data_IF_357925538677
#
_entry.id   IF_357925538677
#
_cell.length_a   1.000
_cell.length_b   1.000
_cell.length_c   1.000
_cell.angle_alpha   90.00
_cell.angle_beta   90.00
_cell.angle_gamma   90.00
#
_symmetry.space_group_name_H-M   'P 1'
#
loop_
_entity.id
_entity.type
_entity.pdbx_description
1 polymer ?
2 polymer ?
3 polymer ?
4 water ?
#
# COMPACT_ATOMS: atom_id res chain seq x y z
N UNK A 1 0.00 -14.94 18.48
CA UNK A 1 -0.96 -14.05 19.21
C UNK A 1 -2.40 -14.06 18.65
N UNK A 2 -3.19 -13.14 19.21
CA UNK A 2 -4.58 -12.91 18.87
C UNK A 2 -4.71 -12.57 17.39
N UNK A 3 -5.69 -13.18 16.74
CA UNK A 3 -5.90 -12.96 15.33
C UNK A 3 -7.20 -12.18 15.11
N UNK A 4 -7.18 -11.21 14.19
CA UNK A 4 -8.35 -10.41 13.81
C UNK A 4 -8.53 -10.59 12.33
N UNK A 5 -9.60 -11.25 11.94
CA UNK A 5 -9.84 -11.51 10.52
C UNK A 5 -10.98 -10.65 9.97
N UNK A 6 -10.74 -9.80 8.96
CA UNK A 6 -11.83 -8.98 8.40
C UNK A 6 -12.49 -9.68 7.25
N UNK A 7 -13.79 -9.45 7.02
CA UNK A 7 -14.44 -10.02 5.84
C UNK A 7 -15.42 -8.99 5.33
N UNK A 8 -15.49 -8.81 3.99
CA UNK A 8 -14.66 -9.56 3.05
C UNK A 8 -13.39 -8.75 2.96
N UNK A 9 -12.36 -9.30 2.33
CA UNK A 9 -11.14 -8.53 2.21
C UNK A 9 -11.36 -7.38 1.20
N UNK A 10 -12.21 -7.59 0.21
CA UNK A 10 -12.49 -6.58 -0.80
C UNK A 10 -13.99 -6.59 -1.06
N UNK A 11 -14.56 -5.45 -1.44
CA UNK A 11 -16.00 -5.39 -1.61
C UNK A 11 -16.34 -4.34 -2.60
N UNK A 12 -17.23 -4.62 -3.53
CA UNK A 12 -17.62 -3.59 -4.52
C UNK A 12 -19.00 -3.04 -4.18
N UNK A 13 -19.23 -1.77 -4.46
CA UNK A 13 -20.51 -1.18 -4.10
C UNK A 13 -20.75 0.09 -4.86
N UNK A 14 -21.95 0.64 -4.76
CA UNK A 14 -22.24 1.88 -5.44
C UNK A 14 -22.77 2.89 -4.44
N UNK A 15 -22.70 4.17 -4.79
CA UNK A 15 -23.17 5.24 -3.95
C UNK A 15 -24.65 4.91 -3.60
N UNK A 16 -24.99 5.06 -2.33
CA UNK A 16 -26.33 4.74 -1.89
C UNK A 16 -26.42 3.33 -1.34
N UNK A 17 -25.47 2.45 -1.59
CA UNK A 17 -25.66 1.13 -1.01
C UNK A 17 -25.46 1.08 0.53
N UNK A 18 -25.88 -0.04 1.12
CA UNK A 18 -25.70 -0.30 2.51
C UNK A 18 -24.66 -1.38 2.52
N UNK A 19 -23.55 -1.20 3.21
CA UNK A 19 -22.57 -2.27 3.26
C UNK A 19 -22.26 -2.61 4.69
N UNK A 20 -21.77 -3.82 4.91
CA UNK A 20 -21.44 -4.13 6.25
C UNK A 20 -20.18 -4.94 6.12
N UNK A 21 -19.21 -4.60 6.98
CA UNK A 21 -17.89 -5.21 7.02
C UNK A 21 -17.84 -5.93 8.36
N UNK A 22 -17.27 -7.11 8.41
CA UNK A 22 -17.23 -7.77 9.70
C UNK A 22 -15.80 -8.11 10.15
N UNK A 23 -15.58 -8.23 11.46
CA UNK A 23 -14.24 -8.50 11.98
C UNK A 23 -14.41 -9.52 13.09
N UNK A 24 -13.67 -10.61 13.02
CA UNK A 24 -13.77 -11.69 14.00
C UNK A 24 -12.45 -11.88 14.71
N UNK A 25 -12.49 -12.02 16.02
CA UNK A 25 -11.28 -12.20 16.80
C UNK A 25 -11.11 -13.64 17.25
N UNK A 26 -9.86 -14.11 17.32
CA UNK A 26 -9.61 -15.50 17.73
C UNK A 26 -9.93 -15.81 19.20
N UNK A 27 -9.92 -14.78 20.05
CA UNK A 27 -10.26 -14.89 21.48
C UNK A 27 -11.11 -13.64 21.74
N UNK A 28 -11.95 -13.66 22.77
CA UNK A 28 -12.80 -12.51 23.05
C UNK A 28 -12.05 -11.25 23.45
N UNK A 29 -12.45 -10.12 22.87
CA UNK A 29 -11.81 -8.84 23.15
C UNK A 29 -12.81 -7.88 23.83
N UNK A 30 -13.86 -8.44 24.43
CA UNK A 30 -14.90 -7.65 25.09
C UNK A 30 -15.39 -6.60 24.12
N UNK A 31 -15.50 -5.33 24.53
CA UNK A 31 -15.96 -4.29 23.61
C UNK A 31 -14.80 -3.40 23.12
N UNK A 32 -13.55 -3.82 23.39
CA UNK A 32 -12.39 -2.99 23.05
C UNK A 32 -11.99 -3.14 21.58
N UNK A 33 -12.78 -2.52 20.72
CA UNK A 33 -12.56 -2.64 19.30
C UNK A 33 -12.90 -1.35 18.63
N UNK A 34 -12.08 -0.96 17.68
CA UNK A 34 -12.32 0.30 17.00
C UNK A 34 -12.34 0.12 15.49
N UNK A 35 -13.12 0.95 14.78
CA UNK A 35 -13.14 0.90 13.33
C UNK A 35 -12.58 2.18 12.77
N UNK A 36 -11.86 2.06 11.65
CA UNK A 36 -11.26 3.23 10.97
C UNK A 36 -11.50 3.15 9.49
N UNK A 37 -11.51 4.33 8.87
CA UNK A 37 -11.64 4.42 7.43
C UNK A 37 -10.35 5.12 6.98
N UNK A 38 -9.72 4.60 5.95
CA UNK A 38 -8.49 5.25 5.48
C UNK A 38 -8.60 5.46 3.99
N UNK A 39 -8.51 6.71 3.59
CA UNK A 39 -8.57 7.06 2.19
C UNK A 39 -7.17 7.05 1.66
N UNK A 40 -7.01 6.77 0.36
CA UNK A 40 -5.65 6.75 -0.19
C UNK A 40 -4.87 8.03 0.15
N UNK A 41 -3.59 7.85 0.45
CA UNK A 41 -2.72 8.96 0.81
C UNK A 41 -2.95 9.66 2.16
N UNK A 42 -3.93 9.19 2.93
CA UNK A 42 -4.21 9.82 4.22
C UNK A 42 -4.08 8.84 5.38
N UNK A 43 -4.02 9.37 6.61
CA UNK A 43 -3.91 8.48 7.78
C UNK A 43 -5.29 7.85 8.07
N UNK A 44 -5.33 6.78 8.83
CA UNK A 44 -6.64 6.19 9.13
C UNK A 44 -7.46 7.21 9.95
N UNK A 45 -8.79 7.20 9.85
CA UNK A 45 -9.60 8.12 10.64
C UNK A 45 -10.56 7.27 11.47
N UNK A 46 -10.62 7.58 12.76
CA UNK A 46 -11.49 6.88 13.72
C UNK A 46 -12.98 7.09 13.38
N UNK A 47 -13.74 6.03 13.27
CA UNK A 47 -15.17 6.11 13.00
C UNK A 47 -15.95 5.72 14.26
N UNK A 48 -15.62 4.54 14.80
CA UNK A 48 -16.31 3.93 15.93
C UNK A 48 -15.30 3.44 16.95
N UNK A 49 -15.51 3.79 18.22
CA UNK A 49 -14.65 3.34 19.32
C UNK A 49 -15.46 2.50 20.30
N UNK A 50 -14.78 1.63 21.03
CA UNK A 50 -15.47 0.80 22.02
C UNK A 50 -16.63 0.03 21.36
N UNK A 51 -16.34 -0.61 20.21
CA UNK A 51 -17.31 -1.43 19.41
C UNK A 51 -18.54 -0.76 18.83
N UNK A 52 -19.14 0.18 19.55
CA UNK A 52 -20.33 0.77 19.01
C UNK A 52 -20.49 2.25 19.20
N UNK A 53 -19.58 2.94 19.92
CA UNK A 53 -19.80 4.38 20.15
C UNK A 53 -19.39 5.20 18.91
N UNK A 54 -20.23 6.17 18.52
CA UNK A 54 -19.95 6.95 17.36
C UNK A 54 -18.97 8.03 17.72
N UNK A 55 -17.84 8.09 17.03
CA UNK A 55 -16.84 9.11 17.34
C UNK A 55 -17.39 10.47 16.96
N UNK A 56 -17.05 11.46 17.78
CA UNK A 56 -17.53 12.82 17.57
C UNK A 56 -17.12 13.42 16.21
N UNK A 57 -18.12 13.91 15.48
CA UNK A 57 -17.84 14.51 14.19
C UNK A 57 -17.92 13.51 13.06
N UNK A 58 -18.17 12.24 13.40
CA UNK A 58 -18.28 11.21 12.39
C UNK A 58 -19.76 11.13 11.95
N UNK A 59 -20.00 11.10 10.65
CA UNK A 59 -21.41 11.03 10.17
C UNK A 59 -22.20 9.83 10.64
N UNK A 60 -23.48 10.08 10.91
CA UNK A 60 -24.36 9.07 11.45
C UNK A 60 -24.61 7.86 10.57
N UNK A 61 -24.31 7.90 9.28
CA UNK A 61 -24.50 6.68 8.48
C UNK A 61 -23.58 5.56 8.93
N UNK A 62 -22.59 5.87 9.76
CA UNK A 62 -21.67 4.80 10.20
C UNK A 62 -22.17 4.23 11.48
N UNK A 63 -22.16 2.91 11.56
CA UNK A 63 -22.63 2.27 12.75
C UNK A 63 -21.81 1.04 13.10
N UNK A 64 -21.56 0.83 14.39
CA UNK A 64 -20.85 -0.37 14.76
C UNK A 64 -21.58 -1.16 15.84
N UNK A 65 -21.59 -2.49 15.73
CA UNK A 65 -22.20 -3.35 16.73
C UNK A 65 -21.35 -4.62 16.99
N UNK A 66 -21.74 -5.38 18.01
CA UNK A 66 -21.04 -6.60 18.37
C UNK A 66 -20.13 -6.44 19.60
N UNK A 67 -19.71 -7.57 20.16
CA UNK A 67 -18.79 -7.64 21.31
C UNK A 67 -18.22 -9.07 21.38
N UNK A 68 -17.17 -9.32 22.19
CA UNK A 68 -16.64 -10.69 22.23
C UNK A 68 -15.72 -11.04 21.06
N UNK A 69 -16.22 -11.84 20.11
CA UNK A 69 -15.41 -12.23 18.98
C UNK A 69 -15.94 -11.82 17.63
N UNK A 70 -17.10 -11.20 17.59
CA UNK A 70 -17.64 -10.83 16.28
C UNK A 70 -18.18 -9.41 16.24
N UNK A 71 -17.66 -8.58 15.32
CA UNK A 71 -18.05 -7.21 15.21
C UNK A 71 -18.37 -6.87 13.76
N UNK A 72 -19.21 -5.87 13.60
CA UNK A 72 -19.62 -5.41 12.30
C UNK A 72 -19.71 -3.89 12.24
N UNK A 73 -19.34 -3.35 11.09
CA UNK A 73 -19.40 -1.92 10.80
C UNK A 73 -20.40 -1.84 9.65
N UNK A 74 -21.40 -0.99 9.74
CA UNK A 74 -22.22 -0.90 8.58
C UNK A 74 -22.30 0.54 8.21
N UNK A 75 -22.29 0.81 6.93
CA UNK A 75 -22.41 2.16 6.46
C UNK A 75 -23.79 2.01 5.82
N UNK A 76 -24.75 2.82 6.27
CA UNK A 76 -26.12 2.63 5.78
C UNK A 76 -26.36 3.17 4.37
N UNK A 77 -25.80 4.33 4.04
CA UNK A 77 -25.95 4.92 2.70
C UNK A 77 -24.55 5.36 2.23
N UNK A 78 -23.86 4.49 1.49
CA UNK A 78 -22.50 4.80 1.00
C UNK A 78 -22.39 6.10 0.24
N UNK A 79 -21.44 6.96 0.64
CA UNK A 79 -21.20 8.23 -0.04
C UNK A 79 -19.86 8.09 -0.83
N UNK A 80 -19.57 8.96 -1.82
CA UNK A 80 -18.32 8.84 -2.58
C UNK A 80 -17.03 8.78 -1.74
N UNK A 81 -16.98 9.54 -0.66
CA UNK A 81 -15.81 9.51 0.20
C UNK A 81 -15.62 8.18 0.94
N UNK A 82 -16.58 7.26 0.86
CA UNK A 82 -16.48 6.00 1.55
C UNK A 82 -15.78 4.91 0.76
N UNK A 83 -15.39 5.22 -0.47
CA UNK A 83 -14.69 4.27 -1.30
C UNK A 83 -13.32 4.38 -0.68
N UNK A 84 -12.92 3.32 0.01
CA UNK A 84 -11.69 3.43 0.76
C UNK A 84 -11.43 2.09 1.36
N UNK A 85 -10.44 2.03 2.24
CA UNK A 85 -10.10 0.79 2.95
C UNK A 85 -10.45 0.97 4.44
N UNK A 86 -11.12 -0.02 5.01
CA UNK A 86 -11.53 0.02 6.40
C UNK A 86 -10.75 -0.96 7.23
N UNK A 87 -10.42 -0.56 8.45
CA UNK A 87 -9.71 -1.47 9.34
C UNK A 87 -10.34 -1.59 10.71
N UNK A 88 -10.29 -2.77 11.33
CA UNK A 88 -10.76 -2.86 12.72
C UNK A 88 -9.48 -3.01 13.55
N UNK A 89 -9.53 -2.62 14.83
CA UNK A 89 -8.39 -2.73 15.77
C UNK A 89 -8.89 -3.18 17.15
N UNK A 90 -8.21 -4.14 17.70
CA UNK A 90 -8.52 -4.71 18.97
C UNK A 90 -7.59 -4.00 19.99
N UNK A 91 -8.10 -3.62 21.17
CA UNK A 91 -7.30 -2.98 22.22
C UNK A 91 -7.45 -3.62 23.63
N UNK A 92 -7.86 -4.87 23.64
CA UNK A 92 -8.05 -5.63 24.88
C UNK A 92 -6.76 -6.34 25.32
N UNK A 93 -5.99 -6.82 24.34
CA UNK A 93 -4.73 -7.55 24.58
C UNK A 93 -3.58 -6.91 23.84
N UNK A 94 -2.37 -6.95 24.43
CA UNK A 94 -1.19 -6.44 23.75
C UNK A 94 -0.65 -7.64 23.00
N UNK A 95 -0.19 -7.44 21.78
CA UNK A 95 -0.18 -6.16 21.08
C UNK A 95 -1.60 -5.84 20.57
N UNK A 96 -1.88 -4.55 20.42
CA UNK A 96 -3.16 -4.00 19.95
C UNK A 96 -3.40 -4.20 18.45
N UNK A 97 -3.60 -5.42 18.01
CA UNK A 97 -3.82 -5.81 16.60
C UNK A 97 -4.81 -5.11 15.69
N UNK A 98 -4.45 -5.08 14.42
CA UNK A 98 -5.29 -4.53 13.39
C UNK A 98 -5.71 -5.67 12.49
N UNK A 99 -6.90 -5.56 11.92
CA UNK A 99 -7.34 -6.56 10.95
C UNK A 99 -6.62 -6.31 9.61
N UNK A 100 -6.83 -7.19 8.64
CA UNK A 100 -6.14 -7.08 7.34
C UNK A 100 -6.69 -6.00 6.46
N UNK A 101 -7.82 -5.43 6.86
CA UNK A 101 -8.37 -4.38 6.01
C UNK A 101 -9.41 -4.85 4.98
N UNK A 102 -10.39 -4.02 4.64
CA UNK A 102 -11.27 -4.40 3.58
C UNK A 102 -11.40 -3.18 2.69
N UNK A 103 -11.09 -3.39 1.41
CA UNK A 103 -11.11 -2.37 0.36
C UNK A 103 -12.51 -2.23 -0.20
N UNK A 104 -13.05 -1.02 -0.26
CA UNK A 104 -14.38 -0.87 -0.78
C UNK A 104 -14.17 -0.05 -2.04
N UNK A 105 -14.55 -0.58 -3.20
CA UNK A 105 -14.34 0.15 -4.45
C UNK A 105 -15.65 0.26 -5.32
N UNK A 106 -15.63 1.10 -6.34
CA UNK A 106 -16.77 1.36 -7.19
C UNK A 106 -17.16 0.10 -7.99
N UNK A 107 -18.41 -0.32 -7.86
CA UNK A 107 -18.89 -1.50 -8.57
C UNK A 107 -19.09 -1.21 -10.05
N UNK A 108 -18.82 -2.22 -10.89
CA UNK A 108 -18.97 -2.07 -12.34
C UNK A 108 -19.01 -3.43 -13.02
N UNK A 109 -19.60 -3.47 -14.21
CA UNK A 109 -19.70 -4.70 -14.97
C UNK A 109 -18.35 -5.41 -15.08
N UNK A 110 -18.34 -6.71 -14.84
CA UNK A 110 -17.13 -7.50 -14.91
C UNK A 110 -16.43 -7.29 -16.26
N UNK A 111 -15.12 -7.08 -16.21
CA UNK A 111 -14.32 -6.87 -17.41
C UNK A 111 -13.00 -7.62 -17.35
N UNK A 112 -12.79 -8.52 -18.31
CA UNK A 112 -11.55 -9.31 -18.36
C UNK A 112 -10.42 -8.40 -18.79
N UNK A 113 -9.21 -8.74 -18.38
CA UNK A 113 -8.07 -7.88 -18.78
C UNK A 113 -7.64 -8.11 -20.22
N UNK A 114 -7.08 -7.11 -20.86
CA UNK A 114 -6.51 -7.28 -22.21
C UNK A 114 -5.07 -7.57 -21.74
N UNK A 115 -4.49 -8.69 -22.17
CA UNK A 115 -3.17 -9.06 -21.75
C UNK A 115 -2.16 -8.90 -22.87
N UNK A 116 -0.95 -8.41 -22.51
CA UNK A 116 0.15 -8.18 -23.45
C UNK A 116 1.46 -8.60 -22.78
N UNK A 117 2.38 -9.20 -23.56
CA UNK A 117 3.66 -9.62 -23.05
C UNK A 117 4.74 -8.91 -23.84
N UNK A 118 5.72 -8.34 -23.14
CA UNK A 118 6.76 -7.59 -23.76
C UNK A 118 8.10 -8.24 -23.51
N UNK A 119 8.87 -8.55 -24.58
CA UNK A 119 10.18 -9.17 -24.38
C UNK A 119 11.17 -8.10 -23.96
N UNK A 120 12.32 -8.49 -23.44
CA UNK A 120 13.25 -7.44 -23.06
C UNK A 120 13.88 -6.76 -24.29
N UNK A 121 14.15 -5.47 -24.17
CA UNK A 121 14.79 -4.74 -25.27
C UNK A 121 16.25 -5.19 -25.45
N UNK A 122 16.71 -5.14 -26.68
CA UNK A 122 18.09 -5.47 -27.01
C UNK A 122 18.96 -4.51 -26.26
N UNK A 123 18.47 -3.29 -26.02
CA UNK A 123 19.27 -2.32 -25.30
C UNK A 123 19.51 -2.80 -23.85
N UNK A 124 18.46 -3.32 -23.21
CA UNK A 124 18.64 -3.79 -21.83
C UNK A 124 19.59 -4.99 -21.84
N UNK A 125 19.32 -5.95 -22.72
CA UNK A 125 20.15 -7.15 -22.82
C UNK A 125 21.68 -6.84 -22.87
N UNK A 126 22.08 -5.79 -23.60
CA UNK A 126 23.49 -5.40 -23.67
C UNK A 126 24.04 -5.02 -22.31
N UNK A 127 23.18 -4.64 -21.38
CA UNK A 127 23.67 -4.29 -20.05
C UNK A 127 23.72 -5.52 -19.16
N UNK A 128 23.31 -6.66 -19.71
CA UNK A 128 23.35 -7.89 -18.94
C UNK A 128 22.10 -8.32 -18.17
N UNK A 129 21.03 -7.53 -18.22
CA UNK A 129 19.82 -7.96 -17.53
C UNK A 129 18.65 -8.10 -18.50
N UNK A 130 17.68 -8.90 -18.13
CA UNK A 130 16.55 -9.12 -18.98
C UNK A 130 15.25 -8.98 -18.21
N UNK A 131 14.44 -7.99 -18.59
CA UNK A 131 13.15 -7.79 -17.96
C UNK A 131 12.00 -8.19 -18.87
N UNK A 132 11.16 -9.10 -18.42
CA UNK A 132 10.03 -9.46 -19.24
C UNK A 132 8.85 -8.88 -18.52
N UNK A 133 8.07 -8.04 -19.21
CA UNK A 133 6.90 -7.44 -18.58
C UNK A 133 5.60 -7.92 -19.16
N UNK A 134 4.62 -8.09 -18.26
CA UNK A 134 3.31 -8.54 -18.65
C UNK A 134 2.35 -7.48 -18.22
N UNK A 135 1.44 -7.10 -19.11
CA UNK A 135 0.46 -6.10 -18.77
C UNK A 135 -0.95 -6.67 -18.82
N UNK A 136 -1.74 -6.38 -17.78
CA UNK A 136 -3.15 -6.76 -17.68
C UNK A 136 -3.81 -5.39 -17.65
N UNK A 137 -4.49 -5.05 -18.76
CA UNK A 137 -5.09 -3.73 -18.90
C UNK A 137 -6.61 -3.62 -18.69
N UNK A 138 -7.05 -2.61 -17.95
CA UNK A 138 -8.47 -2.36 -17.68
C UNK A 138 -9.38 -3.57 -17.33
N UNK A 139 -9.17 -4.18 -16.16
CA UNK A 139 -10.01 -5.31 -15.78
C UNK A 139 -10.80 -4.98 -14.51
N UNK A 140 -11.73 -5.87 -14.13
CA UNK A 140 -12.56 -5.70 -12.92
C UNK A 140 -13.28 -7.02 -12.68
N UNK A 141 -13.35 -7.48 -11.43
CA UNK A 141 -12.79 -6.88 -10.22
C UNK A 141 -11.26 -6.90 -10.11
N UNK A 142 -10.75 -6.26 -9.05
CA UNK A 142 -9.34 -6.14 -8.85
C UNK A 142 -8.49 -7.40 -8.75
N UNK A 143 -9.02 -8.46 -8.17
CA UNK A 143 -8.21 -9.65 -8.03
C UNK A 143 -7.84 -10.30 -9.38
N UNK A 144 -6.56 -10.57 -9.55
CA UNK A 144 -6.07 -11.17 -10.79
C UNK A 144 -4.85 -11.93 -10.35
N UNK A 145 -4.51 -12.99 -11.07
CA UNK A 145 -3.34 -13.78 -10.74
C UNK A 145 -2.51 -13.99 -12.01
N UNK A 146 -1.22 -13.65 -11.89
CA UNK A 146 -0.27 -13.74 -12.95
C UNK A 146 0.73 -14.80 -12.58
N UNK A 147 0.96 -15.71 -13.51
CA UNK A 147 1.94 -16.78 -13.31
C UNK A 147 2.96 -16.82 -14.47
N UNK A 148 4.22 -16.62 -14.17
CA UNK A 148 5.23 -16.66 -15.22
C UNK A 148 5.70 -18.09 -15.42
N UNK A 149 5.89 -18.45 -16.69
CA UNK A 149 6.40 -19.77 -17.04
C UNK A 149 7.50 -19.56 -18.10
N UNK A 150 8.62 -20.25 -17.93
CA UNK A 150 9.74 -20.20 -18.83
C UNK A 150 9.97 -21.66 -19.28
N UNK A 151 9.88 -21.95 -20.57
CA UNK A 151 10.05 -23.33 -21.03
C UNK A 151 9.25 -24.26 -20.09
N UNK A 152 8.03 -23.84 -19.78
CA UNK A 152 7.14 -24.57 -18.90
C UNK A 152 7.46 -24.69 -17.45
N UNK A 153 8.56 -24.07 -17.01
CA UNK A 153 8.88 -24.13 -15.58
C UNK A 153 8.13 -22.97 -14.95
N UNK A 154 7.49 -23.27 -13.83
CA UNK A 154 6.74 -22.28 -13.07
C UNK A 154 7.75 -21.34 -12.42
N UNK A 155 7.61 -20.04 -12.59
CA UNK A 155 8.59 -19.14 -11.99
C UNK A 155 8.18 -18.68 -10.59
N UNK A 156 9.16 -18.44 -9.73
CA UNK A 156 8.80 -17.99 -8.40
C UNK A 156 9.93 -17.18 -7.78
N UNK A 157 9.58 -16.10 -7.12
CA UNK A 157 10.57 -15.28 -6.44
C UNK A 157 11.36 -14.35 -7.33
N UNK A 158 11.06 -14.33 -8.62
CA UNK A 158 11.82 -13.45 -9.53
C UNK A 158 10.96 -12.43 -10.34
N UNK A 159 9.78 -12.11 -9.79
CA UNK A 159 8.91 -11.16 -10.45
C UNK A 159 8.32 -10.22 -9.42
N UNK A 160 7.86 -9.06 -9.89
CA UNK A 160 7.23 -8.08 -9.01
C UNK A 160 6.13 -7.45 -9.79
N UNK A 161 5.05 -7.09 -9.10
CA UNK A 161 3.93 -6.47 -9.76
C UNK A 161 3.39 -5.29 -8.96
N UNK A 162 2.73 -4.38 -9.67
CA UNK A 162 2.07 -3.25 -9.05
C UNK A 162 0.73 -3.04 -9.81
N UNK A 163 -0.26 -2.46 -9.11
CA UNK A 163 -1.61 -2.26 -9.64
C UNK A 163 -1.97 -0.77 -9.56
N UNK A 164 -2.59 -0.22 -10.59
CA UNK A 164 -3.00 1.17 -10.51
C UNK A 164 -4.19 1.33 -9.55
N UNK A 165 -4.50 2.55 -9.16
CA UNK A 165 -5.67 2.78 -8.33
C UNK A 165 -6.88 2.70 -9.30
N UNK A 166 -8.07 2.43 -8.76
CA UNK A 166 -9.28 2.30 -9.59
C UNK A 166 -9.41 3.50 -10.48
N UNK A 167 -9.66 3.30 -11.78
CA UNK A 167 -9.76 4.45 -12.68
C UNK A 167 -11.04 5.25 -12.39
N UNK A 168 -10.96 6.58 -12.27
CA UNK A 168 -12.14 7.39 -11.96
C UNK A 168 -13.23 7.43 -13.05
N UNK A 169 -12.91 7.05 -14.28
CA UNK A 169 -13.91 7.04 -15.37
C UNK A 169 -14.38 5.60 -15.68
N UNK A 170 -13.42 4.70 -15.80
CA UNK A 170 -13.58 3.27 -16.11
C UNK A 170 -14.08 2.40 -14.98
N UNK A 171 -13.53 2.69 -13.80
CA UNK A 171 -13.75 1.86 -12.59
C UNK A 171 -12.98 0.58 -12.73
N UNK A 172 -12.04 0.50 -13.68
CA UNK A 172 -11.25 -0.72 -13.90
C UNK A 172 -9.84 -0.54 -13.27
N UNK A 173 -9.08 -1.63 -13.19
CA UNK A 173 -7.71 -1.58 -12.67
C UNK A 173 -6.81 -2.09 -13.78
N UNK A 174 -5.51 -1.81 -13.66
CA UNK A 174 -4.53 -2.35 -14.60
C UNK A 174 -3.38 -2.89 -13.74
N UNK A 175 -2.69 -3.90 -14.24
CA UNK A 175 -1.62 -4.50 -13.48
C UNK A 175 -0.38 -4.78 -14.36
N UNK A 176 0.77 -4.42 -13.84
CA UNK A 176 2.03 -4.62 -14.51
C UNK A 176 2.84 -5.61 -13.73
N UNK A 177 3.32 -6.68 -14.39
CA UNK A 177 4.21 -7.60 -13.72
C UNK A 177 5.55 -7.76 -14.46
N UNK A 178 6.67 -7.57 -13.77
CA UNK A 178 7.99 -7.70 -14.34
C UNK A 178 8.74 -8.98 -13.89
N UNK A 179 9.12 -9.84 -14.86
CA UNK A 179 9.94 -11.02 -14.60
C UNK A 179 11.40 -10.55 -14.89
N UNK A 180 12.32 -10.74 -13.94
CA UNK A 180 13.69 -10.32 -14.13
C UNK A 180 14.70 -11.47 -14.09
N UNK A 181 15.57 -11.56 -15.08
CA UNK A 181 16.55 -12.63 -15.12
C UNK A 181 17.85 -12.07 -15.62
N UNK A 182 18.96 -12.72 -15.32
CA UNK A 182 20.20 -12.27 -15.91
C UNK A 182 20.13 -12.52 -17.44
N UNK A 183 20.94 -11.80 -18.19
CA UNK A 183 20.96 -12.00 -19.63
C UNK A 183 21.31 -13.46 -19.85
N UNK A 184 22.30 -13.97 -19.09
CA UNK A 184 22.68 -15.37 -19.27
C UNK A 184 21.53 -16.35 -19.14
N UNK A 185 20.81 -16.31 -18.03
CA UNK A 185 19.67 -17.22 -17.83
C UNK A 185 18.66 -17.00 -18.92
N UNK A 186 18.45 -15.75 -19.25
CA UNK A 186 17.48 -15.44 -20.28
C UNK A 186 17.80 -16.24 -21.51
N UNK A 187 19.05 -16.22 -21.91
CA UNK A 187 19.51 -16.88 -23.13
C UNK A 187 19.41 -18.38 -23.09
N UNK A 188 19.29 -18.96 -21.91
CA UNK A 188 19.20 -20.40 -21.81
C UNK A 188 17.80 -20.97 -22.01
N UNK A 189 16.83 -20.15 -22.42
CA UNK A 189 15.46 -20.67 -22.56
C UNK A 189 14.77 -20.07 -23.76
N UNK A 190 13.64 -20.63 -24.17
CA UNK A 190 12.97 -20.06 -25.34
C UNK A 190 11.56 -19.53 -25.14
N UNK A 191 10.69 -20.31 -24.50
CA UNK A 191 9.30 -19.87 -24.35
C UNK A 191 9.04 -19.11 -23.04
N UNK A 192 8.78 -17.81 -23.16
CA UNK A 192 8.50 -16.94 -22.03
C UNK A 192 7.00 -16.70 -22.06
N UNK A 193 6.31 -17.13 -21.01
CA UNK A 193 4.86 -17.03 -20.94
C UNK A 193 4.31 -16.36 -19.70
N UNK A 194 3.26 -15.57 -19.89
CA UNK A 194 2.56 -14.87 -18.81
C UNK A 194 1.14 -15.48 -18.79
N UNK A 195 0.83 -16.25 -17.75
CA UNK A 195 -0.48 -16.88 -17.60
C UNK A 195 -1.37 -16.05 -16.70
N UNK A 196 -2.58 -15.73 -17.15
CA UNK A 196 -3.43 -14.84 -16.36
C UNK A 196 -4.78 -15.43 -15.97
N UNK A 197 -5.11 -15.40 -14.68
CA UNK A 197 -6.40 -15.91 -14.20
C UNK A 197 -7.18 -14.72 -13.70
N UNK A 198 -8.45 -14.68 -14.06
CA UNK A 198 -9.30 -13.58 -13.65
C UNK A 198 -10.75 -13.98 -13.79
N UNK A 199 -11.59 -13.38 -12.98
CA UNK A 199 -12.98 -13.73 -12.99
C UNK A 199 -13.66 -13.56 -14.36
N UNK A 200 -13.26 -12.55 -15.12
CA UNK A 200 -13.87 -12.35 -16.42
C UNK A 200 -13.36 -13.26 -17.53
N UNK A 201 -12.46 -14.18 -17.22
CA UNK A 201 -11.93 -15.03 -18.24
C UNK A 201 -12.45 -16.42 -17.99
N UNK A 202 -13.13 -16.97 -19.00
CA UNK A 202 -13.67 -18.32 -18.92
C UNK A 202 -12.60 -19.29 -18.38
N UNK A 203 -11.40 -19.21 -18.93
CA UNK A 203 -10.32 -20.06 -18.43
C UNK A 203 -9.10 -19.15 -18.58
N UNK A 204 -7.96 -19.52 -18.00
CA UNK A 204 -6.72 -18.75 -18.05
C UNK A 204 -6.24 -18.43 -19.45
N UNK A 205 -5.76 -17.22 -19.63
CA UNK A 205 -5.27 -16.86 -20.92
C UNK A 205 -3.74 -16.80 -20.81
N UNK A 206 -3.05 -17.28 -21.84
CA UNK A 206 -1.62 -17.19 -21.84
C UNK A 206 -1.11 -16.38 -23.04
N UNK A 207 -0.20 -15.44 -22.78
CA UNK A 207 0.43 -14.65 -23.83
C UNK A 207 1.88 -15.01 -23.73
N UNK A 208 2.51 -15.32 -24.87
CA UNK A 208 3.91 -15.67 -24.86
C UNK A 208 4.62 -15.41 -26.15
N UNK A 209 5.94 -15.62 -26.09
CA UNK A 209 6.83 -15.47 -27.21
C UNK A 209 8.02 -16.43 -27.08
N UNK A 210 8.67 -16.69 -28.21
CA UNK A 210 9.86 -17.53 -28.17
C UNK A 210 10.99 -16.58 -28.33
N UNK A 211 11.95 -16.64 -27.41
CA UNK A 211 13.09 -15.76 -27.44
C UNK A 211 13.88 -15.94 -28.74
N UNK A 212 14.39 -14.81 -29.23
CA UNK A 212 15.19 -14.84 -30.43
C UNK A 212 14.47 -15.18 -31.72
N UNK A 213 13.22 -15.60 -31.65
CA UNK A 213 12.53 -15.90 -32.88
C UNK A 213 12.46 -14.58 -33.64
N UNK A 214 12.75 -14.27 -35.09
CA UNK A 214 12.77 -13.04 -35.88
C UNK A 214 12.15 -13.17 -37.27
N UNK B 1 -8.45 21.12 20.22
CA UNK B 1 -8.03 20.38 18.98
C UNK B 1 -6.65 19.71 19.16
N UNK B 2 -6.67 18.40 18.96
CA UNK B 2 -5.49 17.61 19.06
C UNK B 2 -4.86 17.39 17.71
N UNK B 3 -3.57 17.62 17.61
CA UNK B 3 -2.93 17.34 16.35
C UNK B 3 -1.57 16.67 16.69
N UNK B 4 -1.12 15.77 15.82
CA UNK B 4 0.18 15.12 15.97
C UNK B 4 0.86 15.17 14.63
N UNK B 5 2.19 15.19 14.65
CA UNK B 5 2.99 15.17 13.45
C UNK B 5 4.34 14.45 13.65
N UNK B 6 4.62 13.54 12.72
CA UNK B 6 5.82 12.74 12.74
C UNK B 6 6.99 13.43 12.01
N UNK B 7 8.21 13.26 12.52
CA UNK B 7 9.37 13.80 11.80
C UNK B 7 10.55 12.82 11.98
N UNK B 8 11.48 12.83 11.03
CA UNK B 8 12.66 11.97 11.08
C UNK B 8 13.23 11.87 9.67
N UNK B 9 14.23 11.00 9.44
CA UNK B 9 14.82 10.87 8.11
C UNK B 9 13.94 10.10 7.11
N UNK B 10 13.83 10.60 5.85
CA UNK B 10 13.01 9.87 4.89
C UNK B 10 13.72 8.65 4.36
N UNK B 11 15.02 8.68 4.45
CA UNK B 11 15.83 7.59 3.94
C UNK B 11 16.77 7.06 4.98
N UNK B 12 16.87 5.75 5.08
CA UNK B 12 17.79 5.17 6.01
C UNK B 12 18.38 3.93 5.43
N UNK B 13 19.64 3.67 5.76
CA UNK B 13 20.33 2.48 5.24
C UNK B 13 20.25 1.29 6.19
N UNK B 14 20.24 0.08 5.62
CA UNK B 14 20.16 -1.15 6.35
C UNK B 14 21.24 -1.15 7.43
N UNK B 15 20.94 -1.81 8.55
CA UNK B 15 21.68 -1.94 9.79
C UNK B 15 21.67 -0.66 10.59
N UNK B 16 21.28 0.46 9.97
CA UNK B 16 21.28 1.69 10.74
C UNK B 16 20.13 1.80 11.75
N UNK B 17 20.23 2.84 12.58
CA UNK B 17 19.25 3.14 13.59
C UNK B 17 18.35 4.29 13.14
N UNK B 18 17.05 4.07 13.29
CA UNK B 18 16.02 5.02 12.91
C UNK B 18 15.36 5.59 14.13
N UNK B 19 15.37 6.92 14.23
CA UNK B 19 14.78 7.66 15.32
C UNK B 19 13.66 8.53 14.73
N UNK B 20 12.45 8.32 15.22
CA UNK B 20 11.26 9.02 14.76
C UNK B 20 10.71 9.81 15.94
N UNK B 21 10.32 11.06 15.66
CA UNK B 21 9.77 11.93 16.65
C UNK B 21 8.29 12.30 16.35
N UNK B 22 7.45 12.23 17.38
CA UNK B 22 6.06 12.59 17.26
C UNK B 22 5.94 13.83 18.10
N UNK B 23 5.62 14.98 17.49
CA UNK B 23 5.45 16.25 18.27
C UNK B 23 3.96 16.49 18.23
N UNK B 24 3.33 16.81 19.36
CA UNK B 24 1.89 16.99 19.36
C UNK B 24 1.46 18.26 20.11
N UNK B 25 0.18 18.64 19.99
CA UNK B 25 -0.36 19.80 20.71
C UNK B 25 -1.83 19.46 21.02
N UNK B 26 -2.44 20.16 21.98
CA UNK B 26 -3.82 19.86 22.36
C UNK B 26 -3.97 18.93 23.57
N UNK B 27 -2.88 18.32 24.03
CA UNK B 27 -2.99 17.45 25.21
C UNK B 27 -1.58 17.38 25.81
N UNK B 28 -1.47 16.85 27.01
CA UNK B 28 -0.17 16.77 27.59
C UNK B 28 0.06 15.31 27.94
N UNK B 29 1.29 14.83 27.87
CA UNK B 29 1.51 13.45 28.24
C UNK B 29 1.59 13.37 29.74
N UNK B 30 1.10 14.40 30.42
CA UNK B 30 1.02 14.34 31.85
C UNK B 30 -0.49 14.26 32.15
N UNK B 31 -1.34 14.30 31.13
CA UNK B 31 -2.77 14.23 31.44
C UNK B 31 -3.08 12.79 31.86
N UNK B 32 -4.10 12.61 32.68
CA UNK B 32 -4.46 11.30 33.19
C UNK B 32 -4.73 10.21 32.16
N UNK B 33 -4.02 9.10 32.29
CA UNK B 33 -4.15 7.94 31.43
C UNK B 33 -3.96 8.10 29.94
N UNK B 34 -3.49 9.25 29.49
CA UNK B 34 -3.31 9.42 28.04
C UNK B 34 -2.18 8.52 27.48
N UNK B 35 -2.31 8.12 26.21
CA UNK B 35 -1.30 7.33 25.55
C UNK B 35 -0.96 7.91 24.17
N UNK B 36 0.22 7.57 23.68
CA UNK B 36 0.65 7.96 22.36
C UNK B 36 1.25 6.62 21.83
N UNK B 37 0.82 6.17 20.66
CA UNK B 37 1.30 4.91 20.11
C UNK B 37 1.86 5.18 18.72
N UNK B 38 2.49 4.17 18.14
CA UNK B 38 3.09 4.23 16.83
C UNK B 38 2.55 3.05 16.05
N UNK B 39 2.19 3.29 14.79
CA UNK B 39 1.65 2.25 13.92
C UNK B 39 2.34 2.44 12.54
N UNK B 40 2.61 1.38 11.79
CA UNK B 40 3.31 1.60 10.52
C UNK B 40 2.49 0.94 9.42
N UNK B 41 2.80 1.29 8.19
CA UNK B 41 2.05 0.74 7.06
C UNK B 41 2.98 0.59 5.85
N UNK B 42 3.48 -0.60 5.56
CA UNK B 42 4.37 -0.78 4.40
C UNK B 42 3.51 -0.47 3.14
N UNK B 43 4.14 0.05 2.06
CA UNK B 43 3.27 0.36 0.90
C UNK B 43 2.36 -0.78 0.42
N UNK B 44 1.09 -0.45 0.23
CA UNK B 44 0.12 -1.43 -0.21
C UNK B 44 -0.29 -2.44 0.86
N UNK B 45 0.32 -2.41 2.05
CA UNK B 45 -0.05 -3.37 3.09
C UNK B 45 -1.02 -2.84 4.19
N UNK B 46 -1.31 -3.69 5.16
CA UNK B 46 -2.19 -3.42 6.30
C UNK B 46 -1.47 -2.62 7.38
N UNK B 47 -2.21 -2.10 8.34
CA UNK B 47 -1.61 -1.35 9.44
C UNK B 47 -0.98 -2.35 10.37
N UNK B 48 0.14 -1.95 10.97
CA UNK B 48 0.81 -2.82 11.92
C UNK B 48 1.17 -2.03 13.20
N UNK B 49 0.68 -2.51 14.34
CA UNK B 49 0.89 -1.84 15.61
C UNK B 49 2.33 -2.03 16.06
N UNK B 50 2.97 -0.95 16.56
CA UNK B 50 4.37 -1.04 17.00
C UNK B 50 4.63 -0.88 18.50
N UNK B 51 4.00 0.10 19.11
CA UNK B 51 4.26 0.37 20.51
C UNK B 51 3.37 1.49 21.04
N UNK B 52 3.35 1.64 22.34
CA UNK B 52 2.58 2.76 22.88
C UNK B 52 3.19 3.12 24.20
N UNK B 53 3.04 4.38 24.60
CA UNK B 53 3.55 4.83 25.90
C UNK B 53 2.47 5.70 26.55
N UNK B 54 2.29 5.53 27.86
CA UNK B 54 1.27 6.32 28.60
C UNK B 54 1.90 7.38 29.46
N UNK B 55 1.09 8.35 29.90
CA UNK B 55 1.58 9.41 30.74
C UNK B 55 2.17 8.92 32.09
N UNK B 56 1.74 7.79 32.64
CA UNK B 56 2.34 7.29 33.87
C UNK B 56 3.64 6.51 33.52
N UNK B 57 4.05 6.58 32.25
CA UNK B 57 5.25 6.01 31.73
C UNK B 57 5.34 4.47 31.53
N UNK B 58 4.20 3.79 31.49
CA UNK B 58 4.16 2.33 31.22
C UNK B 58 4.44 2.30 29.71
N UNK B 59 5.19 1.30 29.24
CA UNK B 59 5.55 1.16 27.82
C UNK B 59 5.21 -0.25 27.36
N UNK B 60 4.78 -0.42 26.11
CA UNK B 60 4.47 -1.76 25.62
C UNK B 60 4.91 -1.80 24.14
N UNK B 61 5.39 -2.96 23.71
CA UNK B 61 5.91 -3.12 22.38
C UNK B 61 5.37 -4.35 21.69
N UNK B 62 5.34 -4.23 20.38
CA UNK B 62 4.99 -5.34 19.54
C UNK B 62 6.00 -6.47 19.90
N UNK B 63 5.54 -7.68 20.16
CA UNK B 63 6.48 -8.77 20.50
C UNK B 63 7.44 -9.10 19.35
N UNK B 64 6.96 -9.05 18.13
CA UNK B 64 7.80 -9.28 16.96
C UNK B 64 8.95 -8.25 16.78
N UNK B 65 8.83 -7.07 17.36
CA UNK B 65 9.86 -6.03 17.15
C UNK B 65 10.51 -5.56 18.47
N UNK B 66 10.05 -6.18 19.55
CA UNK B 66 10.50 -5.80 20.87
C UNK B 66 11.98 -5.51 20.98
N UNK B 67 12.83 -6.42 20.51
CA UNK B 67 14.28 -6.21 20.62
C UNK B 67 14.83 -5.00 19.86
N UNK B 68 14.12 -4.51 18.85
CA UNK B 68 14.67 -3.38 18.08
C UNK B 68 13.99 -2.02 18.43
N UNK B 69 12.94 -2.03 19.27
CA UNK B 69 12.26 -0.78 19.58
C UNK B 69 12.47 -0.22 20.96
N UNK B 70 12.56 1.11 21.01
CA UNK B 70 12.61 1.80 22.29
C UNK B 70 11.63 2.98 22.15
N UNK B 71 10.69 3.15 23.08
CA UNK B 71 9.82 4.29 22.94
C UNK B 71 10.05 5.12 24.20
N UNK B 72 10.05 6.44 24.06
CA UNK B 72 10.31 7.27 25.23
C UNK B 72 9.51 8.55 25.14
N UNK B 73 9.31 9.26 26.24
CA UNK B 73 8.59 10.51 26.08
C UNK B 73 9.32 11.69 26.61
N UNK B 74 9.03 12.87 26.11
CA UNK B 74 9.63 14.07 26.68
C UNK B 74 8.43 15.00 26.91
N UNK B 75 7.87 14.87 28.10
CA UNK B 75 6.68 15.54 28.52
C UNK B 75 6.70 17.02 28.37
N UNK B 76 7.83 17.63 28.75
CA UNK B 76 7.95 19.07 28.67
C UNK B 76 8.08 19.57 27.25
N UNK B 77 8.53 18.72 26.30
CA UNK B 77 8.59 19.17 24.91
C UNK B 77 7.38 18.68 24.09
N UNK B 78 6.45 17.97 24.75
CA UNK B 78 5.31 17.38 24.04
C UNK B 78 5.76 16.52 22.88
N UNK B 79 6.68 15.61 23.14
CA UNK B 79 7.14 14.73 22.10
C UNK B 79 7.28 13.31 22.62
N UNK B 80 7.14 12.38 21.66
CA UNK B 80 7.30 10.95 21.95
C UNK B 80 8.24 10.50 20.88
N UNK B 81 9.27 9.76 21.28
CA UNK B 81 10.28 9.29 20.35
C UNK B 81 10.27 7.78 20.31
N UNK B 82 10.40 7.24 19.10
CA UNK B 82 10.47 5.82 18.88
C UNK B 82 11.79 5.59 18.14
N UNK B 83 12.63 4.75 18.71
CA UNK B 83 13.90 4.40 18.14
C UNK B 83 13.89 2.94 17.70
N UNK B 84 14.16 2.71 16.42
CA UNK B 84 14.21 1.37 15.88
C UNK B 84 15.65 1.08 15.43
N UNK B 85 16.24 0.02 15.93
CA UNK B 85 17.62 -0.29 15.59
C UNK B 85 17.67 -1.31 14.52
N UNK B 86 18.86 -1.44 13.92
CA UNK B 86 19.10 -2.47 12.92
C UNK B 86 17.98 -2.60 11.86
N UNK B 87 17.67 -1.50 11.20
CA UNK B 87 16.62 -1.62 10.21
C UNK B 87 17.06 -2.38 9.00
N UNK B 88 16.10 -2.92 8.29
CA UNK B 88 16.36 -3.63 7.07
C UNK B 88 15.30 -3.14 6.05
N UNK B 89 15.43 -3.53 4.77
CA UNK B 89 14.44 -3.07 3.76
C UNK B 89 12.96 -3.29 4.11
N UNK B 90 12.61 -4.41 4.76
CA UNK B 90 11.21 -4.65 5.12
C UNK B 90 10.64 -3.61 6.10
N UNK B 91 11.50 -2.78 6.67
CA UNK B 91 11.04 -1.75 7.56
C UNK B 91 10.59 -0.50 6.73
N UNK B 92 10.65 -0.56 5.39
CA UNK B 92 10.20 0.63 4.68
C UNK B 92 8.69 0.67 4.84
N UNK B 93 8.19 1.82 5.27
CA UNK B 93 6.76 1.95 5.54
C UNK B 93 6.45 3.39 5.84
N UNK B 94 5.17 3.70 5.89
CA UNK B 94 4.77 5.01 6.37
C UNK B 94 4.52 4.75 7.89
N UNK B 95 5.12 5.59 8.73
CA UNK B 95 5.03 5.49 10.19
C UNK B 95 4.10 6.56 10.75
N UNK B 96 3.08 6.18 11.52
CA UNK B 96 2.15 7.14 12.13
C UNK B 96 2.22 7.10 13.66
N UNK B 97 2.08 8.25 14.32
CA UNK B 97 1.95 8.23 15.77
C UNK B 97 0.47 8.59 16.01
N UNK B 98 -0.07 8.24 17.15
CA UNK B 98 -1.48 8.51 17.37
C UNK B 98 -1.78 8.65 18.89
N UNK B 99 -2.83 9.41 19.15
CA UNK B 99 -3.31 9.68 20.47
C UNK B 99 -4.29 8.64 20.89
N UNK B 100 -4.23 8.29 22.17
CA UNK B 100 -5.14 7.38 22.80
C UNK B 100 -5.70 8.10 24.05
N UNK B 101 -6.99 8.23 24.13
CA UNK B 101 -7.62 8.89 25.26
C UNK B 101 -7.44 8.08 26.53
N UNK B 102 -7.47 8.77 27.66
CA UNK B 102 -7.43 8.09 28.95
C UNK B 102 -8.91 8.00 29.43
N UNK B 103 -9.26 7.30 30.51
CA UNK B 103 -10.68 7.25 30.92
C UNK B 103 -11.28 8.62 31.22
N UNK B 104 -12.58 8.75 30.96
CA UNK B 104 -13.23 10.00 31.31
C UNK B 104 -13.27 10.07 32.85
N UNK B 105 -13.10 11.28 33.39
CA UNK B 105 -13.16 11.49 34.82
C UNK B 105 -14.27 12.50 35.19
N UNK B 106 -14.79 12.37 36.41
CA UNK B 106 -15.83 13.29 36.87
C UNK B 106 -15.27 13.70 38.21
N UNK B 107 -15.01 15.00 38.35
CA UNK B 107 -14.41 15.56 39.56
C UNK B 107 -13.20 14.66 39.86
N UNK B 108 -12.36 14.47 38.84
CA UNK B 108 -11.16 13.67 38.99
C UNK B 108 -11.42 12.28 39.52
N UNK B 109 -12.48 11.66 39.00
CA UNK B 109 -12.76 10.29 39.38
C UNK B 109 -13.04 9.56 38.06
N UNK B 110 -12.29 8.51 37.76
CA UNK B 110 -12.49 7.75 36.53
C UNK B 110 -13.87 7.09 36.58
N UNK B 111 -14.68 7.35 35.56
CA UNK B 111 -16.04 6.82 35.48
C UNK B 111 -16.36 6.12 34.18
N UNK B 112 -15.56 6.36 33.13
CA UNK B 112 -15.81 5.69 31.85
C UNK B 112 -14.53 5.26 31.15
N UNK B 113 -14.38 3.95 30.91
CA UNK B 113 -13.19 3.50 30.21
C UNK B 113 -13.43 3.25 28.71
N UNK B 114 -14.69 3.28 28.26
CA UNK B 114 -14.98 3.08 26.86
C UNK B 114 -14.14 4.02 25.97
N UNK B 115 -13.91 5.28 26.32
CA UNK B 115 -13.11 6.10 25.39
C UNK B 115 -11.66 5.68 25.14
N UNK B 116 -11.10 4.78 25.94
CA UNK B 116 -9.73 4.35 25.67
C UNK B 116 -9.69 3.33 24.59
N UNK B 117 -10.86 2.81 24.17
CA UNK B 117 -10.80 1.76 23.17
C UNK B 117 -10.79 2.21 21.70
N UNK B 118 -9.70 2.89 21.33
CA UNK B 118 -9.45 3.38 19.96
C UNK B 118 -8.21 4.28 20.02
N UNK B 119 -7.60 4.55 18.86
CA UNK B 119 -6.54 5.55 18.79
C UNK B 119 -7.37 6.59 18.03
N UNK B 120 -7.75 7.68 18.71
CA UNK B 120 -8.69 8.69 18.16
C UNK B 120 -8.20 9.79 17.22
N UNK B 121 -6.91 10.16 17.32
CA UNK B 121 -6.35 11.19 16.43
C UNK B 121 -4.99 10.71 15.96
N UNK B 122 -4.80 10.83 14.66
CA UNK B 122 -3.58 10.38 14.01
C UNK B 122 -2.75 11.47 13.37
N UNK B 123 -1.44 11.25 13.23
CA UNK B 123 -0.63 12.23 12.55
C UNK B 123 -0.73 11.88 11.06
N UNK B 124 -0.32 12.79 10.19
CA UNK B 124 -0.37 12.54 8.73
C UNK B 124 0.49 11.31 8.32
N UNK B 125 1.55 10.98 9.07
CA UNK B 125 2.37 9.84 8.71
C UNK B 125 3.65 10.30 8.04
N UNK B 126 4.71 9.52 8.23
CA UNK B 126 6.01 9.84 7.64
C UNK B 126 6.55 8.66 6.84
N UNK B 127 6.79 8.89 5.55
CA UNK B 127 7.31 7.84 4.68
C UNK B 127 8.80 7.61 4.91
N UNK B 128 9.17 6.39 5.25
CA UNK B 128 10.56 6.05 5.50
C UNK B 128 11.02 4.91 4.59
N UNK B 129 12.03 5.19 3.77
CA UNK B 129 12.57 4.20 2.85
C UNK B 129 13.92 3.66 3.33
N UNK B 130 14.03 2.34 3.41
CA UNK B 130 15.27 1.70 3.86
C UNK B 130 15.98 1.01 2.70
N UNK B 131 17.05 1.62 2.23
CA UNK B 131 17.83 1.07 1.13
C UNK B 131 19.25 1.62 1.12
N UNK B 132 20.22 0.75 0.83
CA UNK B 132 21.62 1.15 0.79
C UNK B 132 22.01 1.66 -0.59
N UNK B 133 21.03 2.20 -1.32
CA UNK B 133 21.28 2.74 -2.65
C UNK B 133 21.51 4.24 -2.62
N UNK B 134 22.33 4.72 -3.54
CA UNK B 134 22.64 6.15 -3.63
C UNK B 134 22.01 6.78 -4.86
N UNK B 135 21.60 8.04 -4.72
CA UNK B 135 20.98 8.77 -5.83
C UNK B 135 21.46 8.23 -7.17
N UNK B 136 20.53 7.70 -7.96
CA UNK B 136 20.85 7.15 -9.27
C UNK B 136 19.72 7.30 -10.31
N UNK B 137 20.09 7.75 -11.52
CA UNK B 137 19.09 7.92 -12.58
C UNK B 137 18.67 6.60 -13.22
N UNK B 138 17.43 6.53 -13.76
CA UNK B 138 16.89 5.34 -14.42
C UNK B 138 17.45 5.07 -15.81
N UNK B 139 17.39 3.80 -16.21
CA UNK B 139 17.73 3.40 -17.56
C UNK B 139 16.31 3.31 -18.14
N UNK B 140 16.11 3.77 -19.36
CA UNK B 140 14.77 3.68 -19.89
C UNK B 140 14.73 2.75 -21.08
N UNK B 141 13.89 1.72 -21.03
CA UNK B 141 13.84 0.79 -22.13
C UNK B 141 12.48 0.76 -22.76
N UNK B 142 12.40 0.41 -24.05
CA UNK B 142 11.09 0.36 -24.74
C UNK B 142 10.31 -0.87 -24.43
N UNK B 143 9.00 -0.75 -24.44
CA UNK B 143 8.10 -1.89 -24.24
C UNK B 143 7.29 -1.84 -25.57
N UNK B 144 7.56 -2.78 -26.46
CA UNK B 144 6.86 -2.77 -27.74
C UNK B 144 6.13 -4.08 -28.02
N UNK B 145 4.94 -3.95 -28.64
CA UNK B 145 4.02 -5.04 -29.06
C UNK B 145 4.66 -6.24 -29.84
N UNK B 152 -11.48 -3.24 -28.69
CA UNK B 152 -10.95 -4.50 -28.17
C UNK B 152 -9.59 -4.87 -28.78
N UNK B 153 -9.45 -4.51 -30.06
CA UNK B 153 -8.24 -4.70 -30.90
C UNK B 153 -7.32 -3.50 -30.65
N UNK B 154 -7.01 -3.36 -29.37
CA UNK B 154 -6.16 -2.31 -28.86
C UNK B 154 -4.74 -2.87 -28.91
N UNK B 155 -3.78 -1.97 -29.05
CA UNK B 155 -2.36 -2.36 -29.08
C UNK B 155 -1.75 -1.66 -27.85
N UNK B 156 -0.66 -2.21 -27.31
CA UNK B 156 -0.04 -1.58 -26.14
C UNK B 156 1.43 -1.35 -26.27
N UNK B 157 1.91 -0.27 -25.70
CA UNK B 157 3.35 -0.08 -25.71
C UNK B 157 3.71 0.74 -24.49
N UNK B 158 5.00 0.87 -24.21
CA UNK B 158 5.35 1.64 -23.04
C UNK B 158 6.84 1.81 -22.87
N UNK B 159 7.19 2.18 -21.65
CA UNK B 159 8.59 2.41 -21.27
C UNK B 159 8.75 1.79 -19.86
N UNK B 160 9.90 1.18 -19.64
CA UNK B 160 10.27 0.49 -18.42
C UNK B 160 11.34 1.38 -17.88
N UNK B 161 11.02 2.04 -16.76
CA UNK B 161 11.91 2.98 -16.14
C UNK B 161 12.63 2.20 -15.04
N UNK B 162 13.83 1.72 -15.35
CA UNK B 162 14.55 0.83 -14.46
C UNK B 162 15.75 1.27 -13.65
N UNK B 163 15.82 0.82 -12.41
CA UNK B 163 16.97 1.06 -11.54
C UNK B 163 17.30 2.47 -11.15
N UNK B 164 16.35 3.15 -10.51
CA UNK B 164 16.63 4.50 -10.11
C UNK B 164 16.39 4.63 -8.61
N UNK B 165 16.91 5.71 -8.03
CA UNK B 165 16.74 6.00 -6.61
C UNK B 165 17.09 7.45 -6.33
N UNK B 166 16.31 8.11 -5.45
CA UNK B 166 15.14 7.56 -4.75
C UNK B 166 13.90 7.92 -5.55
N UNK B 167 12.71 7.73 -4.97
CA UNK B 167 11.48 8.17 -5.63
C UNK B 167 11.54 9.71 -5.53
N UNK B 168 10.79 10.42 -6.38
CA UNK B 168 9.91 9.91 -7.40
C UNK B 168 10.48 10.12 -8.77
N UNK B 169 9.76 9.63 -9.77
CA UNK B 169 10.12 9.91 -11.13
C UNK B 169 8.81 10.37 -11.82
N UNK B 170 8.88 11.21 -12.85
CA UNK B 170 7.66 11.60 -13.55
C UNK B 170 7.73 11.08 -14.99
N UNK B 171 6.60 10.61 -15.49
CA UNK B 171 6.53 10.13 -16.85
C UNK B 171 5.30 10.70 -17.53
N UNK B 172 5.46 11.18 -18.76
CA UNK B 172 4.32 11.65 -19.50
C UNK B 172 4.52 11.06 -20.92
N UNK B 173 3.49 11.14 -21.77
CA UNK B 173 3.58 10.68 -23.13
C UNK B 173 3.38 11.88 -24.08
N UNK B 174 4.13 11.90 -25.18
CA UNK B 174 4.11 12.98 -26.16
C UNK B 174 4.07 14.34 -25.53
N UNK B 175 5.07 14.60 -24.71
CA UNK B 175 5.22 15.87 -24.01
C UNK B 175 3.99 16.34 -23.28
N UNK B 176 3.11 15.41 -22.92
CA UNK B 176 1.91 15.78 -22.21
C UNK B 176 0.63 15.75 -23.02
N UNK B 177 0.74 15.53 -24.33
CA UNK B 177 -0.43 15.50 -25.21
C UNK B 177 -1.15 14.18 -25.24
N UNK B 178 -0.47 13.11 -24.83
CA UNK B 178 -1.11 11.83 -24.83
C UNK B 178 -1.46 11.50 -23.38
N UNK B 179 -2.76 11.36 -23.13
CA UNK B 179 -3.27 11.04 -21.80
C UNK B 179 -4.28 9.89 -21.81
N UNK B 180 -5.11 9.80 -22.83
CA UNK B 180 -6.08 8.72 -22.77
C UNK B 180 -5.40 7.38 -23.00
N UNK B 181 -5.73 6.41 -22.16
CA UNK B 181 -5.14 5.07 -22.28
C UNK B 181 -3.77 4.96 -21.63
N UNK B 182 -3.33 5.98 -20.92
CA UNK B 182 -2.04 5.94 -20.28
C UNK B 182 -2.16 5.37 -18.85
N UNK B 183 -1.29 4.43 -18.49
CA UNK B 183 -1.27 3.90 -17.13
C UNK B 183 0.19 3.89 -16.68
N UNK B 184 0.48 4.69 -15.68
CA UNK B 184 1.82 4.73 -15.12
C UNK B 184 1.68 4.01 -13.76
N UNK B 185 2.29 2.84 -13.63
CA UNK B 185 2.19 2.08 -12.40
C UNK B 185 3.08 2.55 -11.27
N UNK B 186 2.67 2.22 -10.02
CA UNK B 186 3.51 2.64 -8.88
C UNK B 186 4.78 1.78 -9.00
N UNK B 187 5.89 2.37 -8.64
CA UNK B 187 7.21 1.72 -8.67
C UNK B 187 7.29 0.65 -7.60
N UNK B 188 8.12 -0.35 -7.83
CA UNK B 188 8.35 -1.41 -6.86
C UNK B 188 9.82 -1.19 -6.45
N UNK B 189 10.14 -1.47 -5.19
CA UNK B 189 11.48 -1.31 -4.65
C UNK B 189 12.04 -2.70 -4.84
N UNK B 190 13.06 -2.84 -5.72
CA UNK B 190 13.66 -4.13 -5.99
C UNK B 190 14.59 -4.57 -4.85
N UNK B 191 14.92 -5.85 -4.82
CA UNK B 191 15.77 -6.33 -3.75
C UNK B 191 17.11 -5.65 -3.82
N UNK B 192 17.47 -5.11 -4.99
CA UNK B 192 18.73 -4.39 -5.12
C UNK B 192 18.70 -3.05 -4.36
N UNK B 193 17.50 -2.55 -4.04
CA UNK B 193 17.40 -1.24 -3.33
C UNK B 193 17.12 -0.07 -4.28
N UNK B 194 16.85 -0.42 -5.54
CA UNK B 194 16.56 0.56 -6.57
C UNK B 194 15.11 0.38 -7.00
N UNK B 195 14.49 1.44 -7.43
CA UNK B 195 13.10 1.31 -7.83
C UNK B 195 13.00 0.94 -9.32
N UNK B 196 11.80 0.51 -9.71
CA UNK B 196 11.57 0.24 -11.10
C UNK B 196 10.09 0.37 -11.34
N UNK B 197 9.74 0.95 -12.49
CA UNK B 197 8.36 1.15 -12.86
C UNK B 197 8.11 1.07 -14.37
N UNK B 198 6.89 0.78 -14.71
CA UNK B 198 6.54 0.74 -16.13
C UNK B 198 5.47 1.80 -16.29
N UNK B 199 5.35 2.32 -17.50
CA UNK B 199 4.33 3.27 -17.90
C UNK B 199 3.88 2.76 -19.25
N UNK B 200 2.61 2.46 -19.45
CA UNK B 200 2.21 1.96 -20.73
C UNK B 200 1.07 2.81 -21.29
N UNK B 201 0.75 2.59 -22.55
CA UNK B 201 -0.37 3.27 -23.17
C UNK B 201 -1.00 2.37 -24.20
N UNK B 202 -2.32 2.33 -24.22
CA UNK B 202 -3.12 1.52 -25.13
C UNK B 202 -3.73 2.45 -26.19
N UNK B 203 -3.67 2.03 -27.46
CA UNK B 203 -4.21 2.84 -28.54
C UNK B 203 -4.88 1.95 -29.55
N UNK B 204 -5.77 2.52 -30.42
CA UNK B 204 -6.45 1.72 -31.45
C UNK B 204 -5.35 1.08 -32.29
N UNK B 205 -5.46 -0.23 -32.51
CA UNK B 205 -4.40 -0.94 -33.26
C UNK B 205 -4.02 -0.33 -34.60
N UNK B 206 -4.65 0.79 -34.93
CA UNK B 206 -4.40 1.49 -36.16
C UNK B 206 -3.44 2.68 -35.95
N UNK B 207 -3.56 3.35 -34.80
CA UNK B 207 -2.75 4.52 -34.53
C UNK B 207 -1.26 4.28 -34.70
N UNK B 208 -0.86 3.03 -34.55
CA UNK B 208 0.54 2.68 -34.70
C UNK B 208 1.15 3.18 -36.00
N UNK B 211 0.51 7.91 -36.24
CA UNK B 211 0.85 8.54 -34.94
C UNK B 211 2.17 8.06 -34.19
N UNK B 212 2.96 8.96 -33.60
CA UNK B 212 4.18 8.50 -32.89
C UNK B 212 4.04 8.57 -31.35
N UNK B 213 4.79 7.71 -30.65
CA UNK B 213 4.72 7.62 -29.19
C UNK B 213 6.06 7.77 -28.48
N UNK B 214 6.18 8.82 -27.68
CA UNK B 214 7.42 9.01 -26.99
C UNK B 214 7.17 9.23 -25.49
N UNK B 215 7.86 8.48 -24.61
CA UNK B 215 7.63 8.69 -23.17
C UNK B 215 8.65 9.70 -22.72
N UNK B 216 8.25 10.67 -21.90
CA UNK B 216 9.18 11.68 -21.37
C UNK B 216 9.34 11.33 -19.90
N UNK B 217 10.55 10.94 -19.54
CA UNK B 217 10.89 10.48 -18.19
C UNK B 217 11.76 11.50 -17.50
N UNK B 218 11.48 11.79 -16.25
CA UNK B 218 12.30 12.78 -15.55
C UNK B 218 12.50 12.38 -14.09
N UNK B 219 13.75 12.17 -13.69
CA UNK B 219 14.06 11.82 -12.32
C UNK B 219 14.81 13.03 -11.72
N UNK B 220 14.08 13.96 -11.10
CA UNK B 220 14.70 15.18 -10.56
C UNK B 220 15.91 14.93 -9.69
N UNK B 221 15.80 14.01 -8.72
CA UNK B 221 16.89 13.69 -7.81
C UNK B 221 18.26 13.55 -8.45
N UNK B 222 18.35 12.92 -9.61
CA UNK B 222 19.64 12.71 -10.31
C UNK B 222 19.86 13.59 -11.54
N UNK B 223 18.95 14.51 -11.80
CA UNK B 223 19.04 15.38 -12.98
C UNK B 223 19.13 14.48 -14.19
N UNK B 224 18.12 13.63 -14.40
CA UNK B 224 18.12 12.73 -15.55
C UNK B 224 16.84 12.86 -16.33
N UNK B 225 16.86 13.51 -17.49
CA UNK B 225 15.65 13.59 -18.33
C UNK B 225 15.92 12.72 -19.56
N UNK B 226 14.91 11.99 -20.00
CA UNK B 226 15.07 11.12 -21.13
C UNK B 226 13.78 11.14 -21.91
N UNK B 227 13.86 11.19 -23.24
CA UNK B 227 12.65 11.08 -24.05
C UNK B 227 12.96 9.84 -24.86
N UNK B 228 12.07 8.86 -24.86
CA UNK B 228 12.29 7.63 -25.60
C UNK B 228 11.11 7.35 -26.50
N UNK B 229 11.34 7.39 -27.79
CA UNK B 229 10.31 7.13 -28.77
C UNK B 229 10.24 5.62 -28.89
N UNK B 230 9.04 5.08 -28.84
CA UNK B 230 8.82 3.67 -28.88
C UNK B 230 8.01 3.28 -30.11
N UNK B 231 8.45 2.31 -30.87
CA UNK B 231 7.60 1.93 -32.00
C UNK B 231 7.51 0.42 -32.14
N UNK B 232 6.59 -0.04 -33.02
CA UNK B 232 6.39 -1.47 -33.27
C UNK B 232 7.55 -2.20 -33.98
N UNK B 233 8.70 -2.29 -33.31
CA UNK B 233 9.95 -2.95 -33.81
C UNK B 233 10.05 -3.32 -35.31
N UNK B 234 10.61 -4.50 -35.61
CA UNK B 234 10.75 -5.00 -37.01
C UNK B 234 11.32 -3.96 -38.02
N UNK B 235 12.33 -3.15 -37.64
CA UNK B 235 13.03 -2.06 -38.42
C UNK B 235 12.20 -0.78 -38.74
N UNK C 1 -1.44 -11.06 27.64
CA UNK C 1 -1.05 -9.72 28.20
C UNK C 1 -2.27 -8.85 27.99
N UNK C 2 -2.97 -8.49 29.06
CA UNK C 2 -4.19 -7.69 28.92
C UNK C 2 -3.84 -6.21 28.74
N UNK C 3 -4.66 -5.51 27.92
CA UNK C 3 -4.48 -4.09 27.69
C UNK C 3 -4.40 -3.40 29.09
N UNK C 4 -3.81 -2.21 29.11
CA UNK C 4 -3.62 -1.41 30.32
C UNK C 4 -4.90 -1.25 31.19
N UNK C 5 -6.04 -0.98 30.51
CA UNK C 5 -7.31 -0.76 31.20
C UNK C 5 -8.20 -2.02 31.40
N UNK C 6 -7.70 -3.21 31.06
CA UNK C 6 -8.46 -4.46 31.23
C UNK C 6 -7.77 -5.53 32.16
#
# INVERSE_FOLDING_TARGET
>A
ALQLTQSPSSLSASVGDRITITCRASQGVTSALAWYRQKPGSPPQLLIYDASSLESGVPSRFSGSGSGTEFTLTISTLRPEDFATYYCQQLHFYPHTFGGGTRVDVRRTVAAPSVFIFPPSDEQLKSGTASVVCLLNNFYPREAKVQWKVDNALQSGNSQESVTEQDSKDSTYSLSSTLTLSKADYEKHKVYECEVTHQGLSSPVTKSFNRGEC
>B
RITLKESGPPLVKPTQTLTLTCSFSGFSLSDFGVGVGWIRQPPGKALEWLAIIYSDDDKRYSPSLNTRLTITKDTSKNQVVLVMTRVSPVDTATYFCAHRRGPTTLFGVPIARGPVNAMDVWGQGITVTISSTSTKGPSVFPLAPSSKSTSGGTAALGCLVKDYFPEPVTVSWNSGALTSGVHTFPAVLQSSGLYSLSSVVTVPSSSLGTQTYTCNVNHKPSNTKVDKRVEPKSCDK
>C
ALDKWD
#
